data_IF_207217750500
#
_entry.id   IF_207217750500
#
_cell.length_a   1.000
_cell.length_b   1.000
_cell.length_c   1.000
_cell.angle_alpha   90.00
_cell.angle_beta   90.00
_cell.angle_gamma   90.00
#
_symmetry.space_group_name_H-M   'P 1'
#
loop_
_entity.id
_entity.type
_entity.pdbx_description
1 polymer ?
#
# COMPACT_ATOMS: atom_id res chain seq x y z
N UNK A 1 -3.57 -8.69 22.95
CA UNK A 1 -4.09 -7.76 21.97
C UNK A 1 -5.23 -8.04 22.14
N UNK A 2 -6.17 -7.10 22.37
CA UNK A 2 -7.92 -7.66 22.08
C UNK A 2 -8.90 -8.37 20.82
N UNK A 3 -9.37 -9.04 20.46
CA UNK A 3 -10.17 -9.09 19.81
C UNK A 3 -10.47 -8.19 18.43
N UNK A 4 -10.48 -8.27 17.32
CA UNK A 4 -11.41 -7.49 16.44
C UNK A 4 -12.24 -7.36 16.81
N UNK A 5 -12.90 -6.10 17.49
CA UNK A 5 -14.26 -5.51 17.43
C UNK A 5 -15.18 -5.35 16.52
N UNK A 6 -16.58 -5.44 16.69
CA UNK A 6 -17.52 -4.60 15.93
C UNK A 6 -17.21 -3.21 15.89
N UNK A 7 -17.58 -2.71 14.60
CA UNK A 7 -17.54 -2.86 13.10
C UNK A 7 -16.78 -4.09 12.21
N UNK A 8 -15.60 -4.33 12.94
CA UNK A 8 -14.64 -5.04 12.28
C UNK A 8 -13.62 -4.24 11.34
N UNK A 9 -13.69 -3.04 12.09
CA UNK A 9 -12.44 -2.23 11.03
C UNK A 9 -11.23 -1.73 11.79
N UNK A 10 -10.37 -1.68 11.35
CA UNK A 10 -8.86 -0.90 11.72
C UNK A 10 -9.23 -0.21 12.95
N UNK A 11 -9.69 0.88 12.28
CA UNK A 11 -10.45 1.73 13.38
C UNK A 11 -10.82 1.81 14.54
N UNK A 12 -12.02 0.74 14.78
CA UNK A 12 -12.43 0.22 15.57
C UNK A 12 -11.76 -0.79 16.77
N UNK A 13 -10.49 -1.46 15.53
CA UNK A 13 -9.41 -2.09 16.63
C UNK A 13 -8.43 -1.75 17.06
N UNK A 14 -8.09 -0.63 16.40
CA UNK A 14 -7.11 0.50 16.80
C UNK A 14 -7.96 1.06 18.36
N UNK A 15 -8.89 1.49 18.01
CA UNK A 15 -9.61 1.96 19.18
C UNK A 15 -9.97 1.16 20.97
N UNK A 16 -10.05 -0.28 20.75
CA UNK A 16 -9.61 -1.07 21.23
C UNK A 16 -8.49 -1.85 21.77
N UNK A 17 -7.59 -1.53 21.05
CA UNK A 17 -6.41 -1.71 21.35
C UNK A 17 -5.83 -0.79 22.64
N UNK A 18 -6.09 0.43 22.18
CA UNK A 18 -5.92 1.61 23.04
C UNK A 18 -6.39 1.40 24.35
N UNK A 19 -7.35 1.15 24.40
CA UNK A 19 -8.63 1.29 25.66
C UNK A 19 -7.65 -0.14 26.51
N UNK A 20 -7.11 -1.31 26.07
CA UNK A 20 -6.53 -2.43 26.57
C UNK A 20 -5.19 -2.07 27.46
N UNK A 21 -4.34 -0.72 26.59
CA UNK A 21 -2.96 -0.91 27.04
C UNK A 21 -3.34 0.48 27.79
N UNK A 22 -3.78 1.05 27.92
CA UNK A 22 -4.53 2.62 28.50
C UNK A 22 -3.71 3.45 27.98
N UNK A 23 -3.58 3.37 26.44
CA UNK A 23 -3.18 4.82 25.68
C UNK A 23 -3.47 4.41 24.35
N UNK A 24 -3.96 5.93 24.29
CA UNK A 24 -4.94 5.74 22.87
C UNK A 24 -4.07 5.46 21.23
N UNK A 25 -4.41 5.05 20.51
CA UNK A 25 -3.76 4.36 19.02
C UNK A 25 -5.19 5.34 18.26
N UNK A 26 -4.69 6.72 17.78
CA UNK A 26 -5.58 7.83 16.58
C UNK A 26 -4.91 7.68 15.29
N UNK A 27 -5.96 7.05 14.54
CA UNK A 27 -5.54 7.30 13.37
C UNK A 27 -6.24 8.46 12.46
N UNK A 28 -5.06 9.06 11.81
CA UNK A 28 -5.10 10.51 10.53
C UNK A 28 -4.84 10.09 9.05
N UNK A 29 -5.69 9.96 8.26
CA UNK A 29 -5.44 10.22 7.29
C UNK A 29 -4.81 11.66 6.82
N UNK A 30 -3.77 11.63 5.95
CA UNK A 30 -3.20 13.06 5.75
C UNK A 30 -2.81 12.71 4.06
N UNK A 31 -2.44 13.77 3.66
CA UNK A 31 -1.88 14.09 2.33
C UNK A 31 -0.60 14.26 2.41
N UNK A 32 0.11 13.30 1.76
CA UNK A 32 1.69 13.15 2.28
C UNK A 32 1.97 13.47 1.01
N UNK A 33 2.14 14.60 0.45
CA UNK A 33 2.35 15.59 -0.46
C UNK A 33 3.88 15.80 -1.00
N UNK A 34 5.01 15.13 -0.30
CA UNK A 34 5.89 14.74 -0.84
C UNK A 34 6.15 13.09 -1.91
N UNK A 35 7.16 13.44 -2.55
CA UNK A 35 6.69 12.41 -3.51
C UNK A 35 7.20 10.91 -3.06
N UNK A 36 7.84 9.90 -4.15
CA UNK A 36 8.16 8.57 -4.06
C UNK A 36 9.03 7.92 -2.68
N UNK A 37 9.00 9.06 -2.20
CA UNK A 37 10.22 8.79 -1.08
C UNK A 37 9.79 8.69 0.69
N UNK A 38 8.38 8.42 0.80
CA UNK A 38 7.74 8.40 2.08
C UNK A 38 6.90 7.05 2.00
N UNK A 39 7.34 6.71 3.21
CA UNK A 39 6.48 6.28 3.37
C UNK A 39 4.56 5.91 3.55
N UNK A 40 3.93 4.57 3.00
CA UNK A 40 2.62 4.70 2.95
C UNK A 40 2.03 5.11 4.53
N UNK A 41 2.37 5.24 5.74
CA UNK A 41 2.11 5.40 6.67
C UNK A 41 3.13 5.68 7.97
N UNK A 42 3.06 6.13 9.14
CA UNK A 42 4.05 6.20 9.97
C UNK A 42 3.22 6.17 11.08
N UNK A 43 4.54 5.32 12.52
CA UNK A 43 3.78 5.79 13.74
C UNK A 43 4.35 6.76 14.11
N UNK A 44 3.79 7.35 15.18
CA UNK A 44 3.81 8.42 15.52
C UNK A 44 3.63 8.43 17.33
N UNK A 45 4.40 7.79 18.15
CA UNK A 45 4.45 7.63 19.93
C UNK A 45 4.80 8.75 20.32
N UNK A 46 3.98 9.11 20.91
CA UNK A 46 4.03 10.42 22.17
C UNK A 46 3.44 9.95 23.59
N UNK A 47 3.99 10.90 24.18
CA UNK A 47 3.94 10.30 25.90
C UNK A 47 2.15 9.52 25.77
N UNK A 48 1.46 10.26 25.50
CA UNK A 48 -0.44 10.17 25.98
C UNK A 48 -1.14 9.63 24.99
N UNK A 49 -1.04 9.44 23.76
CA UNK A 49 -1.33 8.37 22.75
C UNK A 49 -0.19 8.25 21.41
N UNK A 50 -0.51 7.42 20.86
CA UNK A 50 0.46 6.96 19.63
C UNK A 50 -0.66 7.39 18.26
N UNK A 51 -0.24 8.14 17.78
CA UNK A 51 -0.58 8.45 16.44
C UNK A 51 -0.08 7.56 15.18
N UNK A 52 -0.91 7.10 14.24
CA UNK A 52 -1.12 6.20 12.82
C UNK A 52 -1.28 7.53 11.94
N UNK A 53 -0.03 7.93 11.44
CA UNK A 53 -0.47 8.87 9.87
C UNK A 53 -0.38 8.06 8.78
N UNK A 54 -1.46 8.31 7.68
CA UNK A 54 -1.89 7.37 6.79
C UNK A 54 -2.16 8.52 5.70
N UNK A 55 -1.07 7.68 4.52
CA UNK A 55 -1.76 8.35 3.56
C UNK A 55 -3.11 8.57 2.47
N UNK A 56 -3.13 10.20 2.50
CA UNK A 56 -5.44 10.25 2.37
C UNK A 56 -5.18 9.23 1.26
N UNK A 57 -4.65 9.23 0.42
CA UNK A 57 -4.59 8.49 -1.42
C UNK A 57 -4.70 7.29 -1.16
N UNK A 58 -4.24 6.73 -0.14
CA UNK A 58 -4.62 4.86 -0.25
C UNK A 58 -5.99 4.53 -0.21
N UNK A 59 -6.57 3.47 -1.04
CA UNK A 59 -7.47 2.64 -1.26
C UNK A 59 -7.92 2.15 -0.02
N UNK A 60 -9.16 1.77 0.45
CA UNK A 60 -9.39 1.50 1.70
C UNK A 60 -8.60 0.19 2.05
N UNK A 61 -8.29 -0.54 1.14
CA UNK A 61 -7.82 -2.22 1.26
C UNK A 61 -6.58 -1.73 2.05
N UNK A 62 -5.98 -1.27 1.16
CA UNK A 62 -3.97 -0.78 1.21
C UNK A 62 -4.05 0.69 2.99
N UNK A 63 -5.33 1.18 3.00
CA UNK A 63 -4.76 2.00 4.20
C UNK A 63 -5.06 1.17 5.36
N UNK A 64 -5.61 0.00 5.45
CA UNK A 64 -6.17 -0.84 6.11
C UNK A 64 -4.74 -1.59 6.54
N UNK A 65 -4.42 -1.87 5.99
CA UNK A 65 -2.99 -2.90 5.63
C UNK A 65 -2.07 -2.02 6.06
N UNK A 66 -2.11 -0.58 5.44
CA UNK A 66 -0.95 0.44 6.46
C UNK A 66 -1.19 0.89 7.92
N UNK A 67 -2.35 0.56 7.96
CA UNK A 67 -2.85 0.75 9.65
C UNK A 67 -2.19 0.03 10.08
N UNK A 68 -2.78 -1.96 10.40
CA UNK A 68 -2.38 -2.91 10.36
C UNK A 68 -0.77 -3.17 10.47
N UNK A 69 -0.07 -2.87 9.70
CA UNK A 69 1.73 -2.68 9.91
C UNK A 69 2.39 -2.01 10.87
N UNK A 70 1.51 -0.32 10.78
CA UNK A 70 1.88 0.50 12.48
C UNK A 70 1.26 -0.21 13.24
N UNK A 71 -0.02 -0.77 13.64
CA UNK A 71 -0.01 -1.80 14.92
C UNK A 71 1.07 -2.54 14.93
N UNK A 72 1.55 -3.16 13.91
CA UNK A 72 2.58 -4.23 13.69
C UNK A 72 3.76 -4.01 14.67
N UNK A 73 4.31 -2.75 14.24
CA UNK A 73 5.50 -2.38 14.82
C UNK A 73 5.05 -1.83 16.13
N UNK A 74 3.62 -1.16 16.61
CA UNK A 74 3.21 -0.64 18.08
C UNK A 74 2.92 -1.53 18.48
N UNK A 75 2.88 -3.30 18.39
CA UNK A 75 3.12 -4.39 19.41
C UNK A 75 4.36 -4.95 19.14
N UNK A 76 5.21 -5.37 17.92
CA UNK A 76 6.43 -6.03 18.25
C UNK A 76 7.69 -5.44 19.02
N UNK A 77 6.97 -4.06 19.36
CA UNK A 77 7.64 -2.75 20.13
C UNK A 77 8.77 -2.21 18.88
N UNK A 78 8.75 -2.57 17.98
CA UNK A 78 9.51 -2.30 16.60
C UNK A 78 9.61 -0.16 17.17
N UNK A 79 10.85 0.42 17.20
CA UNK A 79 11.56 2.03 17.64
C UNK A 79 10.98 1.93 16.17
N UNK A 80 9.57 2.40 16.46
CA UNK A 80 9.17 2.97 15.02
C UNK A 80 9.68 4.65 14.75
N UNK A 81 10.91 4.68 14.69
CA UNK A 81 11.59 5.98 14.76
C UNK A 81 11.64 6.97 13.30
N UNK A 82 10.08 7.61 13.60
CA UNK A 82 9.64 7.92 12.12
C UNK A 82 10.78 9.29 11.26
N UNK A 83 11.73 9.09 11.91
CA UNK A 83 12.73 9.97 11.58
C UNK A 83 14.44 9.35 11.29
N UNK A 84 14.30 8.33 11.53
CA UNK A 84 15.68 7.58 11.20
C UNK A 84 15.25 6.40 9.83
N UNK A 85 15.95 7.12 8.58
CA UNK A 85 15.93 6.74 7.21
C UNK A 85 16.54 4.96 7.30
N UNK A 86 16.65 3.99 8.41
CA UNK A 86 17.11 2.78 8.24
C UNK A 86 16.16 2.52 9.44
N UNK A 87 14.97 1.82 8.85
CA UNK A 87 14.75 0.73 10.29
C UNK A 87 15.34 -0.55 9.47
N UNK A 88 15.53 -1.32 10.20
CA UNK A 88 15.82 -2.75 9.85
C UNK A 88 15.23 -3.41 9.10
N UNK A 89 15.55 -3.83 7.95
CA UNK A 89 14.71 -4.47 6.70
C UNK A 89 14.41 -6.14 7.77
N UNK A 90 14.99 -6.57 8.57
CA UNK A 90 14.27 -7.81 9.37
C UNK A 90 12.98 -7.14 9.85
N UNK A 91 13.03 -5.80 10.72
CA UNK A 91 12.29 -5.70 11.31
C UNK A 91 10.62 -5.22 10.37
N UNK A 92 10.48 -4.92 9.52
CA UNK A 92 10.05 -4.10 8.26
C UNK A 92 9.39 -5.30 7.67
N UNK A 93 9.94 -6.66 7.60
CA UNK A 93 9.72 -8.10 6.89
C UNK A 93 8.96 -8.57 8.46
N UNK A 94 9.21 -8.57 9.55
CA UNK A 94 8.38 -8.96 10.69
C UNK A 94 7.40 -8.02 10.72
N UNK A 95 6.94 -7.19 11.09
CA UNK A 95 5.76 -6.06 11.03
C UNK A 95 4.91 -6.36 9.19
N UNK A 96 6.05 -6.66 8.49
CA UNK A 96 4.81 -6.73 7.26
C UNK A 96 4.18 -8.47 7.73
N UNK A 97 4.57 -9.63 8.04
CA UNK A 97 3.86 -10.83 8.18
C UNK A 97 3.03 -10.63 9.44
N UNK A 98 3.19 -9.90 10.77
CA UNK A 98 2.21 -9.25 11.33
C UNK A 98 0.91 -8.54 10.94
N UNK A 99 1.51 -7.99 10.12
CA UNK A 99 0.10 -7.15 9.75
C UNK A 99 -0.96 -7.74 8.83
N UNK A 100 0.12 -8.65 7.69
CA UNK A 100 -0.87 -10.11 7.13
C UNK A 100 -1.84 -10.98 8.55
N UNK A 101 -1.23 -11.55 8.92
CA UNK A 101 -1.88 -12.61 10.29
C UNK A 101 -2.70 -11.36 11.07
N UNK A 102 -2.91 -9.91 11.53
CA UNK A 102 -3.95 -9.00 12.00
C UNK A 102 -4.88 -9.06 10.80
N UNK A 103 -4.58 -8.47 9.58
CA UNK A 103 -5.89 -8.37 8.64
C UNK A 103 -6.46 -10.13 8.64
N UNK A 104 -6.05 -10.94 8.69
CA UNK A 104 -6.41 -12.28 8.50
C UNK A 104 -7.39 -12.58 9.73
N UNK A 105 -7.01 -12.34 11.12
CA UNK A 105 -7.92 -12.34 12.34
C UNK A 105 -9.10 -11.44 11.92
N UNK A 106 -8.88 -10.20 11.64
CA UNK A 106 -10.26 -9.41 10.99
C UNK A 106 -11.05 -10.02 10.67
N UNK A 107 -10.54 -10.14 9.50
CA UNK A 107 -11.42 -11.29 8.15
C UNK A 107 -11.75 -12.28 9.38
N UNK A 108 -11.53 -12.91 9.50
CA UNK A 108 -12.31 -14.48 10.47
C UNK A 108 -12.73 -13.72 11.57
N UNK A 109 -13.26 -12.59 12.29
CA UNK A 109 -13.93 -11.98 13.15
C UNK A 109 -14.94 -11.69 12.66
N UNK A 110 -14.78 -10.64 11.59
CA UNK A 110 -16.27 -10.29 10.55
C UNK A 110 -16.70 -11.61 9.82
N UNK A 111 -16.32 -12.37 9.93
CA UNK A 111 -17.08 -13.89 9.36
C UNK A 111 -17.87 -14.55 10.19
N UNK A 112 -17.17 -14.66 11.29
CA UNK A 112 -18.14 -15.56 12.91
C UNK A 112 -19.46 -14.83 12.94
N UNK A 113 -19.52 -13.52 12.57
CA UNK A 113 -20.55 -12.48 13.29
C UNK A 113 -21.70 -12.61 12.30
N UNK A 114 -21.70 -13.10 11.38
CA UNK A 114 -22.57 -13.03 10.50
C UNK A 114 -22.65 -11.49 9.89
N UNK A 115 -21.95 -10.96 9.93
CA UNK A 115 -21.80 -9.54 8.21
C UNK A 115 -21.97 -10.39 7.17
N UNK A 116 -21.46 -12.03 6.94
CA UNK A 116 -21.93 -12.32 6.05
C UNK A 116 -23.78 -13.12 5.96
N UNK A 117 -24.68 -12.71 6.39
CA UNK A 117 -25.49 -12.86 6.64
C UNK A 117 -26.29 -12.91 5.53
N UNK A 118 -26.08 -14.22 4.47
CA UNK A 118 -26.83 -14.03 2.91
C UNK A 118 -26.61 -14.85 2.11
N UNK A 119 -25.11 -15.26 2.19
CA UNK A 119 -24.31 -16.15 1.10
C UNK A 119 -23.73 -17.10 1.28
N UNK A 120 -23.09 -17.19 2.57
CA UNK A 120 -22.49 -18.47 3.01
C UNK A 120 -22.89 -19.45 3.15
N UNK A 121 -23.82 -19.79 3.30
CA UNK A 121 -24.65 -21.66 3.09
C UNK A 121 -24.80 -21.60 1.74
N UNK A 122 -24.57 -21.50 0.68
CA UNK A 122 -25.18 -21.63 -0.43
C UNK A 122 -23.68 -21.89 -1.25
N UNK A 123 -22.13 -21.70 -0.42
CA UNK A 123 -21.04 -21.79 -0.60
C UNK A 123 -20.49 -22.94 -0.18
N UNK A 124 -20.75 -23.73 -0.24
CA UNK A 124 -20.29 -25.66 -0.33
C UNK A 124 -19.33 -25.80 -1.54
N UNK A 125 -18.06 -25.80 -1.34
CA UNK A 125 -17.27 -25.68 -2.68
C UNK A 125 -17.40 -26.98 -3.62
N UNK A 126 -18.27 -26.29 -4.37
CA UNK A 126 -18.33 -27.15 -5.37
C UNK A 126 -17.05 -26.83 -6.70
N UNK A 127 -16.03 -27.35 -6.39
CA UNK A 127 -14.98 -27.26 -7.13
C UNK A 127 -15.91 -27.38 -8.66
N UNK A 128 -16.05 -25.82 -9.20
CA UNK A 128 -16.39 -25.64 -10.27
C UNK A 128 -15.14 -24.86 -11.02
N UNK A 129 -13.93 -26.15 -12.34
CA UNK A 129 -13.01 -25.78 -13.07
C UNK A 129 -12.89 -24.37 -13.62
N UNK A 130 -13.86 -23.59 -13.84
CA UNK A 130 -13.91 -22.85 -14.54
C UNK A 130 -13.73 -21.20 -13.62
N UNK A 131 -14.71 -21.19 -12.42
CA UNK A 131 -14.19 -20.46 -11.23
C UNK A 131 -13.00 -20.30 -10.45
N UNK A 132 -12.03 -21.65 -10.77
CA UNK A 132 -11.04 -21.40 -10.16
C UNK A 132 -9.70 -21.17 -11.74
N UNK A 133 -9.82 -21.27 -12.79
CA UNK A 133 -8.51 -20.82 -13.78
C UNK A 133 -9.31 -19.64 -13.75
N UNK A 134 -10.50 -18.73 -14.00
CA UNK A 134 -11.04 -17.33 -13.92
C UNK A 134 -10.14 -16.45 -12.46
N UNK A 135 -9.93 -17.50 -11.23
CA UNK A 135 -9.31 -16.96 -10.24
C UNK A 135 -7.65 -17.43 -10.83
N UNK A 136 -7.27 -17.83 -10.95
CA UNK A 136 -6.07 -18.28 -11.25
C UNK A 136 -5.42 -16.92 -12.66
N UNK A 137 -6.58 -16.73 -13.71
CA UNK A 137 -5.90 -15.88 -14.38
C UNK A 137 -6.14 -14.22 -14.17
N UNK A 138 -6.82 -14.03 -12.91
CA UNK A 138 -6.73 -12.96 -12.08
C UNK A 138 -5.52 -12.77 -11.33
N UNK A 139 -5.17 -13.70 -10.83
CA UNK A 139 -4.21 -14.05 -9.98
C UNK A 139 -2.46 -13.32 -11.00
N UNK A 140 -2.61 -14.44 -12.47
CA UNK A 140 -1.53 -13.87 -13.18
C UNK A 140 -1.57 -12.58 -13.68
N UNK A 141 -2.91 -12.14 -14.51
CA UNK A 141 -2.72 -10.53 -15.00
C UNK A 141 -2.34 -9.57 -13.31
N UNK A 142 -2.89 -9.56 -12.05
CA UNK A 142 -2.52 -9.19 -11.02
C UNK A 142 -1.12 -9.28 -11.15
N UNK A 143 -0.52 -10.10 -10.94
CA UNK A 143 1.07 -10.71 -10.81
C UNK A 143 1.98 -9.70 -12.11
N UNK A 144 1.52 -9.94 -13.68
CA UNK A 144 1.89 -8.93 -14.56
C UNK A 144 1.99 -7.94 -14.39
N UNK A 145 0.99 -6.88 -13.71
CA UNK A 145 1.43 -6.09 -13.19
C UNK A 145 2.08 -5.51 -12.23
N UNK A 146 2.26 -6.43 -11.18
CA UNK A 146 3.13 -6.10 -10.68
C UNK A 146 4.27 -6.00 -11.13
N UNK A 147 5.02 -7.21 -12.07
CA UNK A 147 6.55 -7.30 -12.52
C UNK A 147 6.07 -6.12 -13.09
N UNK A 148 5.49 -5.47 -14.17
CA UNK A 148 5.84 -4.64 -15.20
C UNK A 148 6.13 -2.66 -14.16
N UNK A 149 5.58 -2.91 -12.64
CA UNK A 149 5.27 -1.54 -12.02
C UNK A 149 6.57 -1.59 -11.53
N UNK A 150 7.03 -2.87 -10.75
CA UNK A 150 8.37 -3.09 -10.32
C UNK A 150 9.46 -2.78 -10.96
N UNK A 151 9.44 -3.39 -12.69
CA UNK A 151 10.24 -2.95 -13.87
C UNK A 151 10.18 -1.87 -14.18
N UNK A 152 9.23 -0.99 -13.68
CA UNK A 152 9.15 0.48 -14.59
C UNK A 152 9.60 1.32 -13.14
N UNK A 153 9.59 0.91 -11.73
CA UNK A 153 10.30 1.98 -11.24
C UNK A 153 11.77 0.69 -9.69
N UNK A 154 12.50 0.76 -10.70
CA UNK A 154 13.49 -0.14 -9.99
C UNK A 154 14.23 0.57 -8.58
N UNK A 155 14.32 1.86 -8.52
CA UNK A 155 14.93 2.91 -7.38
C UNK A 155 14.13 2.38 -6.46
N UNK A 156 12.99 1.93 -6.23
CA UNK A 156 11.79 2.26 -5.29
C UNK A 156 12.17 0.95 -4.42
N UNK A 157 12.60 1.23 -3.42
CA UNK A 157 12.35 0.04 -2.19
C UNK A 157 10.73 -0.17 -1.74
N UNK A 158 10.09 -0.90 -2.51
CA UNK A 158 8.69 -1.73 -2.14
C UNK A 158 8.86 -2.82 -1.11
N UNK A 159 8.96 -2.81 0.01
CA UNK A 159 9.13 -4.23 1.26
C UNK A 159 8.02 -4.89 0.84
N UNK A 160 8.79 -5.83 0.50
CA UNK A 160 8.51 -7.31 -0.31
C UNK A 160 8.70 -8.52 0.50
N UNK A 161 7.55 -9.34 1.11
CA UNK A 161 7.77 -10.15 2.01
C UNK A 161 7.87 -11.31 1.16
N UNK A 162 7.68 -11.35 -0.13
CA UNK A 162 7.83 -12.10 -1.62
C UNK A 162 9.00 -12.68 -1.56
N UNK A 163 10.45 -11.57 -1.61
CA UNK A 163 11.96 -11.95 -1.57
C UNK A 163 12.46 -12.74 -0.36
N UNK A 164 12.55 -13.94 -1.35
CA UNK A 164 13.89 -14.95 -0.77
C UNK A 164 13.65 -15.29 0.62
N UNK A 165 13.01 -14.91 1.85
CA UNK A 165 12.98 -15.64 2.93
C UNK A 165 11.54 -17.08 2.87
N UNK A 166 11.91 -18.21 3.17
CA UNK A 166 11.05 -19.44 2.74
C UNK A 166 10.55 -18.88 3.55
N UNK A 167 9.13 -18.38 3.88
CA UNK A 167 8.03 -18.77 4.81
C UNK A 167 7.22 -19.68 4.91
N UNK A 168 7.61 -20.61 5.88
CA UNK A 168 6.54 -22.15 5.31
C UNK A 168 5.46 -22.27 4.91
N UNK A 169 5.85 -23.06 3.84
CA UNK A 169 4.46 -23.75 2.31
C UNK A 169 3.36 -23.88 3.07
N UNK A 170 2.64 -23.15 4.27
CA UNK A 170 1.38 -23.58 4.23
C UNK A 170 0.33 -22.46 4.22
N UNK A 171 0.73 -21.33 3.67
CA UNK A 171 0.01 -20.65 3.58
C UNK A 171 -0.20 -20.45 1.87
N UNK A 172 -1.28 -21.06 1.09
CA UNK A 172 -1.89 -21.00 -0.18
C UNK A 172 -2.66 -20.00 -0.20
N UNK A 173 -2.41 -19.39 -1.73
CA UNK A 173 -3.70 -18.55 -2.87
C UNK A 173 -4.02 -17.47 -2.05
N UNK A 174 -4.88 -17.17 -1.20
CA UNK A 174 -5.32 -16.36 -0.74
C UNK A 174 -4.87 -14.77 -0.35
N UNK A 175 -3.47 -15.24 0.83
CA UNK A 175 -2.75 -14.23 1.36
C UNK A 175 -1.74 -14.09 -0.28
N UNK A 176 -1.43 -14.41 -0.69
CA UNK A 176 -0.18 -13.92 -1.93
C UNK A 176 -1.40 -13.26 -3.18
N UNK A 177 -2.80 -13.42 -2.99
CA UNK A 177 -3.65 -12.44 -3.73
C UNK A 177 -3.66 -11.16 -2.69
N UNK A 178 -3.80 -11.25 -1.59
CA UNK A 178 -3.50 -9.90 -0.72
C UNK A 178 -2.65 -9.38 -0.52
N UNK A 179 -1.44 -10.00 -0.64
CA UNK A 179 -0.40 -9.13 -0.44
C UNK A 179 -0.18 -8.42 -1.88
N UNK A 180 -0.02 -9.51 -3.00
CA UNK A 180 -0.32 -8.72 -4.53
C UNK A 180 -0.55 -7.57 -4.49
N UNK A 181 -1.92 -7.44 -4.38
CA UNK A 181 -2.98 -6.59 -3.93
C UNK A 181 -2.61 -4.87 -3.26
N UNK A 182 -2.17 -5.47 -2.44
CA UNK A 182 -1.57 -4.04 -1.86
C UNK A 182 -0.18 -3.86 -2.02
N UNK A 183 0.83 -4.53 -2.88
CA UNK A 183 1.89 -3.99 -2.87
C UNK A 183 1.82 -3.07 -4.62
N UNK A 184 0.65 -3.61 -5.15
CA UNK A 184 0.30 -3.24 -6.57
C UNK A 184 0.04 -1.95 -6.41
N UNK A 185 -1.18 -1.69 -5.01
CA UNK A 185 -1.72 -0.12 -4.78
C UNK A 185 -0.45 0.93 -4.13
N UNK A 186 0.68 -0.18 -3.52
CA UNK A 186 1.79 1.23 -3.02
C UNK A 186 2.80 1.51 -3.96
N UNK A 187 2.44 0.60 -5.80
CA UNK A 187 2.94 1.12 -6.62
C UNK A 187 2.44 2.47 -7.43
N UNK A 188 1.18 2.00 -7.46
CA UNK A 188 0.11 2.81 -8.34
C UNK A 188 0.51 4.36 -7.17
N UNK A 189 0.11 4.39 -5.83
CA UNK A 189 0.98 5.32 -4.70
C UNK A 189 1.57 6.28 -5.54
N UNK A 190 2.98 5.70 -5.51
CA UNK A 190 4.28 6.45 -6.01
C UNK A 190 4.14 6.55 -7.42
N UNK A 191 3.67 6.29 -8.58
CA UNK A 191 3.12 7.29 -9.44
C UNK A 191 1.83 7.97 -9.76
N UNK A 192 1.71 7.97 -8.32
CA UNK A 192 -0.03 9.32 -8.43
C UNK A 192 0.54 10.66 -9.08
N UNK A 193 2.05 11.35 -8.77
CA UNK A 193 2.48 12.49 -9.33
C UNK A 193 2.83 12.96 -10.83
N UNK A 194 2.60 11.52 -11.58
CA UNK A 194 2.45 11.44 -12.83
C UNK A 194 0.94 11.48 -13.55
N UNK A 195 0.22 10.76 -13.01
CA UNK A 195 -1.11 10.18 -13.27
C UNK A 195 -1.88 11.68 -13.43
N UNK A 196 -2.50 11.50 -14.94
CA UNK A 196 -2.75 13.55 -15.62
C UNK A 196 -4.38 12.42 -15.89
N UNK A 197 -4.91 13.61 -15.38
CA UNK A 197 -6.62 13.48 -15.16
C UNK A 197 -6.75 13.68 -16.76
N UNK A 198 -6.15 14.57 -17.76
CA UNK A 198 -6.29 14.86 -19.07
C UNK A 198 -6.12 13.92 -20.19
N UNK A 199 -5.35 12.57 -19.65
CA UNK A 199 -4.64 11.83 -20.33
C UNK A 199 -6.11 10.32 -20.14
N UNK A 200 -6.32 10.56 -18.68
CA UNK A 200 -7.72 9.47 -18.55
C UNK A 200 -8.53 9.98 -19.29
N UNK A 201 -9.15 11.31 -19.43
CA UNK A 201 -10.37 11.69 -19.86
C UNK A 201 -10.10 11.24 -21.37
N UNK A 202 -8.90 11.91 -22.23
CA UNK A 202 -8.45 10.95 -23.51
C UNK A 202 -8.59 9.82 -23.88
N UNK A 203 -8.18 8.54 -22.86
CA UNK A 203 -8.24 7.50 -23.03
C UNK A 203 -10.00 6.87 -22.72
N UNK A 204 -10.23 7.89 -22.04
CA UNK A 204 -11.72 7.15 -21.88
C UNK A 204 -13.08 7.44 -23.05
N UNK A 205 -12.77 8.76 -23.76
CA UNK A 205 -13.39 9.24 -24.89
C UNK A 205 -12.57 8.56 -26.16
N UNK A 206 -11.85 7.90 -26.11
CA UNK A 206 -11.51 7.16 -27.34
C UNK A 206 -12.41 5.70 -26.51
N UNK A 207 -12.09 5.20 -25.86
CA UNK A 207 -12.71 3.70 -25.30
C UNK A 207 -13.87 3.73 -25.86
N UNK A 208 -14.68 4.64 -25.52
CA UNK A 208 -16.34 5.19 -25.41
C UNK A 208 -16.44 5.14 -27.10
N UNK A 209 -15.13 5.45 -27.99
CA UNK A 209 -15.83 5.79 -29.91
C UNK A 209 -15.60 4.11 -30.07
N UNK A 210 -14.76 3.34 -29.33
CA UNK A 210 -14.85 1.62 -29.34
C UNK A 210 -15.67 0.77 -29.10
N UNK A 211 -17.05 1.43 -28.23
CA UNK A 211 -18.15 0.63 -27.95
C UNK A 211 -18.05 -0.45 -27.33
N UNK A 212 -16.60 -0.11 -26.75
CA UNK A 212 -16.44 -0.91 -24.97
C UNK A 212 -17.06 -1.26 -23.94
N UNK A 213 -17.17 -2.31 -23.40
CA UNK A 213 -18.13 -2.35 -21.86
C UNK A 213 -17.83 -1.01 -20.89
N UNK A 214 -18.34 -0.64 -20.40
CA UNK A 214 -17.93 0.14 -19.13
C UNK A 214 -17.33 0.20 -17.88
N UNK A 215 -17.09 -1.07 -17.84
CA UNK A 215 -16.23 -1.66 -17.03
C UNK A 215 -14.84 -2.01 -17.81
N UNK A 216 -14.59 -1.68 -19.02
CA UNK A 216 -13.66 -1.97 -19.57
C UNK A 216 -13.05 -0.98 -20.11
N UNK A 217 -14.18 0.25 -20.46
CA UNK A 217 -13.58 1.65 -20.89
C UNK A 217 -12.47 2.33 -19.77
N UNK A 218 -13.39 1.79 -18.14
CA UNK A 218 -12.64 2.01 -17.37
C UNK A 218 -11.31 1.92 -16.82
N UNK A 219 -10.70 0.46 -17.41
CA UNK A 219 -9.83 0.28 -16.87
C UNK A 219 -8.66 0.05 -17.99
N UNK A 220 -9.11 0.69 -19.59
CA UNK A 220 -8.48 0.97 -20.71
C UNK A 220 -8.24 2.57 -20.20
N UNK A 221 -8.65 3.45 -19.54
CA UNK A 221 -8.85 4.93 -18.79
C UNK A 221 -7.38 4.94 -17.95
N UNK A 222 -7.45 4.10 -16.68
CA UNK A 222 -6.86 3.56 -15.63
C UNK A 222 -5.34 3.22 -16.47
N UNK A 223 -5.23 1.85 -17.22
CA UNK A 223 -4.24 1.83 -17.87
C UNK A 223 -3.66 2.56 -18.94
N UNK A 224 -4.27 3.66 -19.11
CA UNK A 224 -3.36 4.26 -20.33
C UNK A 224 -2.75 5.43 -18.84
N UNK A 225 -3.62 6.03 -18.20
CA UNK A 225 -2.89 6.86 -17.13
C UNK A 225 -1.94 6.23 -16.44
N UNK A 226 -1.66 5.23 -15.80
CA UNK A 226 -0.91 4.46 -15.42
C UNK A 226 0.71 4.07 -16.41
N UNK A 227 -0.11 3.68 -17.66
CA UNK A 227 0.96 3.46 -18.41
C UNK A 227 1.88 4.95 -19.09
N UNK A 228 1.51 5.78 -19.64
CA UNK A 228 2.07 7.49 -19.50
C UNK A 228 2.66 7.95 -18.34
N UNK A 229 1.78 7.89 -16.94
CA UNK A 229 2.73 8.05 -15.57
C UNK A 229 3.89 7.36 -15.72
N UNK A 230 4.18 6.29 -16.05
CA UNK A 230 5.17 5.31 -15.71
C UNK A 230 6.47 5.60 -16.75
N UNK A 231 6.39 6.00 -18.02
CA UNK A 231 6.96 6.60 -19.24
C UNK A 231 7.37 7.81 -18.67
N UNK A 232 6.50 8.55 -17.95
CA UNK A 232 7.21 10.14 -17.99
C UNK A 232 8.32 10.25 -16.68
N UNK A 233 7.86 9.62 -15.55
CA UNK A 233 8.42 8.98 -14.58
C UNK A 233 9.99 8.81 -15.17
N UNK A 234 10.28 7.69 -16.37
CA UNK A 234 11.14 7.06 -16.34
C UNK A 234 12.02 8.15 -16.99
N UNK A 235 11.11 8.84 -18.02
CA UNK A 235 12.38 10.04 -18.56
C UNK A 235 12.62 11.02 -17.82
N UNK A 236 12.03 11.39 -16.29
CA UNK A 236 12.56 11.72 -15.54
C UNK A 236 11.55 13.01 -15.60
N UNK A 237 10.60 13.47 -16.28
CA UNK A 237 9.76 14.49 -16.67
C UNK A 237 8.98 14.85 -15.18
N UNK A 238 8.72 16.56 -15.47
CA UNK A 238 8.49 17.09 -13.91
C UNK A 238 7.13 16.37 -13.54
N UNK A 239 6.83 16.21 -12.16
CA UNK A 239 5.05 16.02 -11.59
C UNK A 239 3.94 16.74 -12.38
N UNK A 240 2.90 15.92 -12.53
CA UNK A 240 1.60 16.91 -13.93
C UNK A 240 1.21 18.14 -12.34
N UNK A 241 0.73 18.68 -13.42
CA UNK A 241 -0.02 20.16 -12.40
C UNK A 241 -1.32 19.73 -11.74
N UNK A 242 -2.11 18.87 -12.60
CA UNK A 242 -3.54 18.18 -12.44
C UNK A 242 -3.46 17.06 -11.98
N UNK A 243 -2.92 16.19 -10.82
CA UNK A 243 -3.14 14.82 -10.88
C UNK A 243 -4.29 14.22 -10.32
N UNK A 244 -4.61 12.43 -11.21
CA UNK A 244 -5.47 12.21 -10.73
C UNK A 244 -5.64 11.22 -9.39
N UNK A 245 -6.85 11.94 -9.00
CA UNK A 245 -7.12 10.93 -7.68
C UNK A 245 -7.47 9.97 -7.88
N UNK A 246 -7.02 8.65 -7.68
CA UNK A 246 -7.27 7.03 -8.61
C UNK A 246 -8.05 6.07 -7.14
N UNK A 247 -8.14 7.22 -6.24
CA UNK A 247 -8.60 6.13 -5.05
C UNK A 247 -10.32 5.75 -5.04
N UNK A 248 -10.53 4.91 -5.92
CA UNK A 248 -12.07 4.57 -5.98
C UNK A 248 -12.31 3.80 -4.30
N UNK A 249 -13.43 3.79 -3.75
CA UNK A 249 -13.51 3.03 -2.15
C UNK A 249 -13.79 1.67 -2.54
N UNK A 250 -12.64 0.87 -2.14
CA UNK A 250 -12.26 -0.88 -2.55
C UNK A 250 -13.20 -0.88 -0.80
N UNK A 251 -14.07 -1.79 -1.00
CA UNK A 251 -14.37 -2.60 0.36
C UNK A 251 -13.14 -3.44 0.85
N UNK A 252 -12.76 -2.71 1.65
CA UNK A 252 -11.90 -3.41 2.76
C UNK A 252 -11.49 -5.74 2.81
N UNK A 253 -12.81 -5.59 2.82
CA UNK A 253 -13.24 -7.26 2.49
C UNK A 253 -13.15 -7.84 1.70
N UNK A 254 -13.22 -7.04 -0.04
CA UNK A 254 -13.23 -7.36 -1.33
C UNK A 254 -12.06 -7.62 -1.76
N UNK A 255 -11.10 -8.14 -1.19
CA UNK A 255 -9.76 -8.57 -2.08
C UNK A 255 -9.92 -8.95 -3.76
N UNK A 256 -10.90 -9.95 -3.64
CA UNK A 256 -11.27 -10.55 -4.77
C UNK A 256 -11.57 -9.84 -5.76
N UNK A 257 -12.61 -8.77 -5.77
CA UNK A 257 -13.29 -7.81 -6.27
C UNK A 257 -12.08 -6.62 -7.07
N UNK A 258 -11.19 -6.18 -5.77
CA UNK A 258 -9.97 -5.39 -6.10
C UNK A 258 -9.41 -6.15 -7.16
N UNK A 259 -8.55 -7.43 -6.92
CA UNK A 259 -7.85 -8.23 -8.05
C UNK A 259 -8.20 -8.25 -9.33
N UNK A 260 -9.94 -8.80 -9.63
CA UNK A 260 -10.22 -8.32 -10.92
C UNK A 260 -10.08 -6.67 -11.23
N UNK A 261 -10.53 -6.00 -10.35
CA UNK A 261 -10.43 -4.62 -11.26
C UNK A 261 -8.77 -4.58 -11.82
N UNK A 262 -7.73 -4.81 -10.59
CA UNK A 262 -6.39 -4.75 -11.62
C UNK A 262 -5.58 -5.72 -12.67
N UNK A 263 -6.83 -6.95 -12.44
CA UNK A 263 -6.16 -7.87 -13.82
C UNK A 263 -6.96 -7.07 -14.99
N UNK A 264 -8.21 -6.49 -15.35
CA UNK A 264 -8.89 -5.91 -16.05
C UNK A 264 -7.51 -4.59 -16.61
N UNK A 265 -7.24 -3.23 -15.49
CA UNK A 265 -6.37 -2.33 -15.97
C UNK A 265 -5.12 -3.41 -16.73
N UNK A 266 -4.25 -4.83 -15.54
CA UNK A 266 -3.20 -5.07 -16.52
C UNK A 266 -3.22 -5.37 -18.32
N UNK A 267 -4.76 -6.04 -18.18
CA UNK A 267 -4.76 -6.35 -19.82
C UNK A 267 -5.20 -5.56 -20.53
N UNK A 268 -5.50 -4.41 -20.45
CA UNK A 268 -5.93 -3.10 -21.06
C UNK A 268 -4.21 -2.77 -21.51
N UNK A 269 -3.25 -2.45 -20.20
CA UNK A 269 -1.95 -1.81 -20.33
C UNK A 269 -1.17 -3.06 -21.26
N UNK A 270 -1.14 -4.09 -21.74
CA UNK A 270 -0.37 -4.79 -22.46
C UNK A 270 -1.27 -4.96 -23.84
N UNK A 271 -3.16 -5.18 -23.44
CA UNK A 271 -3.17 -5.90 -24.88
C UNK A 271 -4.54 -4.67 -25.47
N UNK A 272 -4.32 -3.32 -25.13
CA UNK A 272 -5.44 -1.94 -25.51
C UNK A 272 -4.30 -1.13 -26.55
N UNK A 273 -4.82 -1.02 -27.81
CA UNK A 273 -4.03 -0.09 -28.45
C UNK A 273 -4.78 1.31 -28.41
N UNK A 274 -5.71 1.53 -27.72
CA UNK A 274 -6.15 3.34 -27.42
C UNK A 274 -4.80 3.24 -26.06
N UNK A 275 -4.32 2.33 -25.17
CA UNK A 275 -3.36 2.69 -24.46
C UNK A 275 -2.09 3.12 -25.21
N UNK A 276 -1.35 2.30 -26.02
CA UNK A 276 -0.52 2.65 -27.37
C UNK A 276 -0.78 3.74 -27.45
N UNK A 277 -2.03 3.90 -28.22
CA UNK A 277 -2.39 5.12 -28.34
C UNK A 277 -1.96 6.78 -27.37
N UNK A 278 -2.44 6.41 -26.54
CA UNK A 278 -2.27 7.48 -25.44
C UNK A 278 -0.90 7.49 -24.99
N UNK A 279 -0.27 7.08 -25.24
CA UNK A 279 1.48 6.82 -24.65
C UNK A 279 2.14 7.57 -25.92
N UNK A 280 1.85 7.19 -27.05
CA UNK A 280 2.76 7.60 -27.86
C UNK A 280 2.38 9.39 -28.25
N UNK A 281 1.29 9.80 -27.52
CA UNK A 281 0.32 11.29 -27.63
C UNK A 281 1.27 11.63 -27.02
N UNK A 282 0.96 11.25 -25.21
CA UNK A 282 1.20 12.12 -24.17
C UNK A 282 2.66 11.86 -24.07
N UNK A 283 4.13 11.09 -24.16
CA UNK A 283 4.88 11.13 -24.18
C UNK A 283 5.56 11.44 -25.22
N UNK A 284 6.54 12.24 -25.49
CA UNK A 284 7.31 13.22 -26.32
C UNK A 284 8.14 12.29 -26.84
N UNK A 285 8.86 11.89 -28.48
CA UNK A 285 9.30 11.21 -28.73
C UNK A 285 10.87 12.38 -28.33
N UNK A 286 11.42 11.84 -27.20
CA UNK A 286 12.87 12.22 -26.89
C UNK A 286 13.95 11.80 -27.33
N UNK A 287 14.17 12.90 -28.76
CA UNK A 287 15.63 12.34 -28.99
C UNK A 287 16.46 12.93 -28.44
N UNK A 288 17.28 11.20 -28.47
CA UNK A 288 18.42 11.56 -27.32
C UNK A 288 19.59 12.39 -27.73
N UNK A 289 19.28 13.77 -26.78
CA UNK A 289 20.46 14.52 -25.95
C UNK A 289 20.41 14.14 -24.25
N UNK A 290 21.56 12.98 -24.52
CA UNK A 290 21.96 13.12 -22.82
C UNK A 290 22.80 13.71 -22.83
N UNK A 291 22.98 15.21 -22.70
CA UNK A 291 24.27 15.67 -21.78
C UNK A 291 23.72 15.32 -20.27
N UNK A 292 24.83 14.29 -19.79
CA UNK A 292 24.71 14.04 -18.17
C UNK A 292 25.79 15.62 -17.20
N UNK A 293 24.57 16.23 -17.08
CA UNK A 293 24.99 17.45 -15.67
C UNK A 293 24.31 16.39 -14.41
N UNK A 294 25.37 15.93 -14.07
CA UNK A 294 25.39 15.54 -12.49
C UNK A 294 24.95 16.82 -11.55
N UNK A 295 24.11 17.18 -11.14
CA UNK A 295 23.63 17.73 -9.89
C UNK A 295 23.27 16.74 -8.37
N UNK A 296 24.23 16.74 -7.76
CA UNK A 296 23.95 16.87 -6.68
C UNK A 296 22.90 17.30 -5.75
N UNK A 297 21.90 16.71 -4.93
CA UNK A 297 20.33 17.20 -4.54
C UNK A 297 21.25 17.82 -3.21
N UNK A 298 20.89 18.42 -2.78
CA UNK A 298 20.91 18.71 -0.90
C UNK A 298 19.74 17.52 -0.25
N UNK A 299 20.70 16.89 1.15
CA UNK A 299 19.84 16.47 1.69
C UNK A 299 18.48 17.01 2.21
N UNK A 300 17.12 16.55 2.21
CA UNK A 300 15.86 16.70 2.66
C UNK A 300 15.88 16.99 3.83
N UNK A 301 16.19 16.87 4.76
CA UNK A 301 16.43 17.15 6.11
C UNK A 301 15.71 18.67 6.35
N UNK A 302 15.15 19.91 6.05
CA UNK A 302 15.19 21.01 6.36
C UNK A 302 13.52 21.57 6.30
N UNK A 303 12.65 20.95 5.30
CA UNK A 303 11.84 21.62 4.98
C UNK A 303 10.36 21.00 4.69
N UNK A 304 10.30 20.14 6.42
CA UNK A 304 8.48 19.98 6.39
C UNK A 304 7.47 20.93 7.23
N UNK A 305 7.00 21.92 6.76
CA UNK A 305 5.96 23.11 7.40
C UNK A 305 5.03 21.62 8.31
N UNK A 306 5.84 21.19 9.38
CA UNK A 306 5.30 21.15 10.76
C UNK A 306 4.10 22.17 11.30
N UNK A 307 2.60 21.87 10.78
CA UNK A 307 1.85 22.40 11.49
C UNK A 307 2.10 22.31 13.24
N UNK A 308 2.03 23.42 13.98
CA UNK A 308 2.42 23.05 15.27
C UNK A 308 1.47 22.45 15.70
N UNK A 309 1.91 21.53 16.74
CA UNK A 309 1.23 20.58 17.88
C UNK A 309 0.68 21.67 18.64
N UNK A 310 -0.40 21.10 19.10
CA UNK A 310 -0.85 22.10 20.66
C UNK A 310 0.29 21.92 21.40
N UNK A 311 0.19 23.03 22.18
CA UNK A 311 1.66 23.28 23.12
C UNK A 311 1.26 22.20 24.16
N UNK A 312 2.70 21.87 24.10
CA UNK A 312 2.79 20.77 25.44
C UNK A 312 3.19 19.46 25.58
N UNK A 313 3.65 18.91 23.82
CA UNK A 313 4.26 17.41 23.89
C UNK A 313 5.68 17.62 24.26
N UNK A 314 6.17 16.68 25.44
CA UNK A 314 7.47 16.46 25.57
C UNK A 314 7.43 15.07 24.61
N UNK A 315 8.62 15.03 23.51
CA UNK A 315 9.31 13.61 22.93
C UNK A 315 10.20 13.26 23.60
N UNK A 316 10.06 11.93 24.21
CA UNK A 316 11.02 10.98 25.01
C UNK A 316 11.94 10.54 23.90
N UNK A 317 13.25 11.12 24.59
CA UNK A 317 14.44 10.96 24.96
C UNK A 317 14.58 9.55 25.57
N UNK A 318 15.04 7.86 24.98
CA UNK A 318 15.57 6.98 25.77
C UNK A 318 16.76 6.28 25.60
N UNK A 319 17.39 7.78 26.77
CA UNK A 319 18.58 6.64 27.26
C UNK A 319 19.04 5.81 28.43
N UNK A 320 19.14 4.74 27.79
CA UNK A 320 20.53 3.73 28.17
C UNK A 320 19.85 3.79 30.07
N UNK A 321 19.28 2.36 30.53
CA UNK A 321 19.60 1.81 31.97
C UNK A 321 19.87 0.30 31.76
N UNK A 322 21.40 0.57 31.25
CA UNK A 322 21.52 -0.66 31.68
C UNK A 322 21.52 -1.35 32.76
N UNK A 323 21.21 -2.98 33.04
CA UNK A 323 20.61 -3.63 33.71
C UNK A 323 22.47 -4.00 34.46
N UNK A 324 22.63 -3.42 35.22
CA UNK A 324 24.28 -4.30 36.07
C UNK A 324 24.29 -5.83 36.27
N UNK A 325 23.97 -6.62 36.04
CA UNK A 325 23.86 -7.92 36.64
C UNK A 325 25.61 -8.42 37.11
N UNK A 326 25.50 -8.04 38.51
CA UNK A 326 26.85 -8.66 39.46
C UNK A 326 26.88 -9.69 39.18
N UNK A 327 27.92 -10.32 38.58
CA UNK A 327 28.13 -11.61 39.27
C UNK A 327 29.72 -11.21 40.10
N UNK A 328 29.30 -11.98 41.57
CA UNK A 328 30.18 -12.35 42.55
C UNK A 328 29.95 -13.39 43.64
N UNK A 329 30.07 -14.57 43.61
CA UNK A 329 30.27 -15.55 44.19
C UNK A 329 31.88 -15.79 43.98
N UNK A 330 32.53 -15.90 45.47
CA UNK A 330 32.98 -17.37 45.76
C UNK A 330 32.95 -17.28 47.31
N UNK A 331 32.62 -18.40 47.60
CA UNK A 331 33.11 -19.41 48.90
C UNK A 331 33.85 -19.30 49.69
N UNK A 332 33.69 -19.34 50.82
CA UNK A 332 33.96 -19.55 52.57
C UNK A 332 33.45 -19.57 53.34
#
# INVERSE_FOLDING_TARGET
>A
MPPPPEPYTVDAWCEAIGRQRGRPVCIRDEPFEFGAEVPSGVLVPLDRADYILVDASLPTLARAQTVLHEVAHLMLGHDGDAMHSIIDPALEVEAELAADLLYQQMIRAAARSGRRGGELLAQLPSWRPSAWWTDRRTDWHVNQLWIKLRAGMPDVTIVSTTTGVQVPVEVGGSRHRHRRVIEVHDALRLLRPWCSSQVHASAQRRAHRYRLDPAFVEAVADAATLAVAMRRRQAALPAVEDPLDTTSPVDVFDVRGEARRLARISCAWFDSPVVAAEVARWVPVVAATSTHSDRLRPSLVQMLPVSPLPEGIVRRDRSSEAVQAQHSRPSG
#
